data_IF_116690845083
#
_entry.id   IF_116690845083
#
_cell.length_a   1.000
_cell.length_b   1.000
_cell.length_c   1.000
_cell.angle_alpha   90.00
_cell.angle_beta   90.00
_cell.angle_gamma   90.00
#
_symmetry.space_group_name_H-M   'P 1'
#
loop_
_entity.id
_entity.type
_entity.pdbx_description
1 polymer ?
#
# COMPACT_ATOMS: atom_id res chain seq x y z
N UNK A 1 -29.36 -34.33 64.32
CA UNK A 1 -28.08 -33.96 63.01
C UNK A 1 -28.87 -34.13 62.33
N UNK A 2 -28.74 -33.45 61.46
CA UNK A 2 -29.15 -33.04 59.95
C UNK A 2 -28.08 -32.68 59.11
N UNK A 3 -27.92 -33.89 57.93
CA UNK A 3 -27.08 -33.52 56.70
C UNK A 3 -27.63 -32.50 55.99
N UNK A 4 -27.18 -31.36 55.29
CA UNK A 4 -27.86 -30.54 54.21
C UNK A 4 -26.95 -31.29 53.41
N UNK A 5 -27.60 -32.17 51.75
CA UNK A 5 -26.44 -32.16 50.90
C UNK A 5 -26.71 -30.83 50.39
N UNK A 6 -25.62 -30.41 49.91
CA UNK A 6 -25.40 -29.44 48.66
C UNK A 6 -25.64 -30.17 47.35
N UNK A 7 -26.37 -29.32 46.46
CA UNK A 7 -26.32 -29.99 44.88
C UNK A 7 -25.36 -30.10 44.26
N UNK A 8 -24.29 -30.56 43.82
CA UNK A 8 -23.16 -30.66 43.52
C UNK A 8 -23.45 -30.57 41.71
N UNK A 9 -24.63 -30.40 41.13
CA UNK A 9 -25.14 -30.26 39.69
C UNK A 9 -24.75 -29.00 39.02
N UNK A 10 -24.50 -28.12 39.90
CA UNK A 10 -24.41 -26.64 39.27
C UNK A 10 -22.80 -26.05 38.72
N UNK A 11 -22.11 -27.01 38.92
CA UNK A 11 -20.67 -26.87 39.04
C UNK A 11 -20.29 -26.92 37.44
N UNK A 12 -20.89 -28.47 37.24
CA UNK A 12 -20.50 -28.73 35.57
C UNK A 12 -21.04 -27.95 34.63
N UNK A 13 -21.93 -27.16 34.51
CA UNK A 13 -22.54 -26.27 33.40
C UNK A 13 -21.35 -24.83 32.29
N UNK A 14 -20.77 -24.61 34.27
CA UNK A 14 -20.17 -23.16 33.76
C UNK A 14 -18.68 -23.51 32.97
N UNK A 15 -18.23 -24.83 32.65
CA UNK A 15 -17.15 -24.98 32.00
C UNK A 15 -16.90 -25.18 30.10
N UNK A 16 -18.30 -24.98 29.74
CA UNK A 16 -18.60 -25.81 28.73
C UNK A 16 -18.57 -24.39 27.69
N UNK A 17 -19.11 -23.06 28.53
CA UNK A 17 -19.07 -21.79 27.58
C UNK A 17 -18.06 -21.35 27.18
N UNK A 18 -16.49 -21.64 27.80
CA UNK A 18 -15.16 -21.22 26.93
C UNK A 18 -14.62 -21.56 25.96
N UNK A 19 -15.84 -21.40 24.81
CA UNK A 19 -14.68 -21.99 23.56
C UNK A 19 -13.74 -20.89 23.59
N UNK A 20 -12.48 -21.34 23.44
CA UNK A 20 -11.47 -20.35 22.99
C UNK A 20 -11.72 -19.56 21.55
N UNK A 21 -11.85 -18.50 21.81
CA UNK A 21 -12.19 -17.34 20.81
C UNK A 21 -10.64 -17.37 20.03
N UNK A 22 -10.49 -18.42 18.82
CA UNK A 22 -9.06 -18.10 18.14
C UNK A 22 -9.22 -16.54 17.05
N UNK A 23 -8.49 -16.29 17.70
CA UNK A 23 -7.89 -14.57 17.04
C UNK A 23 -8.30 -14.43 15.64
N UNK A 24 -8.78 -13.56 15.20
CA UNK A 24 -9.17 -13.33 14.05
C UNK A 24 -7.64 -13.22 13.11
N UNK A 25 -7.58 -13.27 11.81
CA UNK A 25 -6.58 -13.01 11.35
C UNK A 25 -6.17 -11.72 11.06
N UNK A 26 -4.87 -10.82 11.33
CA UNK A 26 -4.88 -9.18 11.16
C UNK A 26 -5.51 -9.20 10.02
N UNK A 27 -5.89 -7.88 9.65
CA UNK A 27 -6.57 -7.50 8.24
C UNK A 27 -5.28 -7.70 7.24
N UNK A 28 -5.05 -7.97 6.11
CA UNK A 28 -4.05 -7.66 5.47
C UNK A 28 -4.15 -6.19 4.87
N UNK A 29 -2.48 -6.02 4.80
CA UNK A 29 -1.85 -4.87 4.57
C UNK A 29 -2.30 -4.70 2.84
N UNK A 30 -2.94 -3.60 2.60
CA UNK A 30 -3.14 -3.73 1.24
C UNK A 30 -1.92 -2.18 0.48
N UNK A 31 -1.05 -2.33 -0.33
CA UNK A 31 -0.33 -1.48 -0.78
C UNK A 31 -0.66 -1.60 -2.35
N UNK A 32 -0.78 0.69 -2.24
CA UNK A 32 -1.36 0.58 -3.76
C UNK A 32 -0.44 0.56 -4.66
N UNK A 33 -0.39 -0.34 -5.89
CA UNK A 33 0.26 -0.07 -7.22
C UNK A 33 -0.28 0.26 -8.18
N UNK A 34 -1.14 0.87 -8.25
CA UNK A 34 -1.26 1.85 -9.30
C UNK A 34 -2.65 1.33 -10.16
N UNK A 35 -2.35 0.16 -10.68
CA UNK A 35 -2.96 -0.57 -11.53
C UNK A 35 -2.27 -0.08 -13.04
N UNK A 36 -2.72 -0.41 -13.94
CA UNK A 36 -2.33 -0.46 -15.54
C UNK A 36 -3.61 0.40 -15.77
N UNK A 37 -3.89 1.63 -15.95
CA UNK A 37 -5.60 2.26 -16.23
C UNK A 37 -5.54 1.74 -17.82
N UNK A 38 -6.42 1.69 -18.58
CA UNK A 38 -6.59 1.27 -19.61
C UNK A 38 -7.63 2.66 -20.82
N UNK A 39 -6.94 2.67 -21.79
CA UNK A 39 -7.71 3.76 -22.49
C UNK A 39 -7.23 4.62 -23.50
N UNK A 40 -7.93 5.29 -24.66
CA UNK A 40 -7.01 5.72 -25.43
C UNK A 40 -6.39 6.85 -25.10
N UNK A 41 -6.47 7.95 -23.81
CA UNK A 41 -5.48 8.68 -23.94
C UNK A 41 -4.72 8.66 -22.82
N UNK A 42 -3.12 8.49 -22.96
CA UNK A 42 -1.88 8.23 -22.14
C UNK A 42 -2.25 8.72 -21.02
N UNK A 43 -1.82 10.53 -21.36
CA UNK A 43 -1.77 11.10 -20.59
C UNK A 43 -2.54 11.19 -19.08
N UNK A 44 -3.94 11.25 -19.15
CA UNK A 44 -4.84 10.46 -18.33
C UNK A 44 -4.76 9.33 -17.61
N UNK A 45 -4.04 8.01 -18.56
CA UNK A 45 -3.53 7.00 -17.80
C UNK A 45 -2.36 7.21 -16.74
N UNK A 46 -1.56 7.73 -17.41
CA UNK A 46 -0.31 8.73 -16.21
C UNK A 46 -0.15 9.47 -15.17
N UNK A 47 -1.69 10.07 -14.86
CA UNK A 47 -1.84 10.79 -13.47
C UNK A 47 -2.32 9.21 -12.54
N UNK A 48 -2.42 8.65 -13.31
CA UNK A 48 -2.93 6.84 -11.83
C UNK A 48 -2.32 6.62 -12.27
N UNK A 49 -1.32 6.52 -12.99
CA UNK A 49 0.25 5.27 -13.55
C UNK A 49 1.24 5.30 -11.92
N UNK A 50 0.67 4.78 -10.72
CA UNK A 50 1.19 3.84 -9.94
C UNK A 50 2.00 5.40 -9.49
N UNK A 51 1.92 5.27 -7.72
CA UNK A 51 2.30 6.04 -6.87
C UNK A 51 3.25 6.99 -6.99
N UNK A 52 3.86 7.03 -7.92
CA UNK A 52 4.97 7.63 -8.13
C UNK A 52 4.99 9.27 -8.57
N UNK A 53 4.18 9.65 -8.34
CA UNK A 53 3.31 11.45 -7.70
C UNK A 53 3.10 11.64 -6.98
N UNK A 54 2.81 12.71 -6.16
CA UNK A 54 2.70 12.97 -4.88
C UNK A 54 0.87 13.17 -4.79
N UNK A 55 -0.14 13.48 -5.84
CA UNK A 55 -1.22 13.52 -6.19
C UNK A 55 -1.91 12.10 -5.60
N UNK A 56 -1.11 10.58 -6.28
CA UNK A 56 -1.52 9.33 -6.22
C UNK A 56 -1.09 8.94 -4.82
N UNK A 57 -0.16 9.19 -4.36
CA UNK A 57 0.34 8.38 -3.06
C UNK A 57 -0.82 9.33 -2.13
N UNK A 58 -1.14 10.79 -2.23
CA UNK A 58 -2.18 11.33 -1.62
C UNK A 58 -2.86 10.34 -1.21
N UNK A 59 -4.10 10.28 -2.90
CA UNK A 59 -5.00 9.40 -3.08
C UNK A 59 -5.34 7.63 -2.18
N UNK A 60 -4.12 7.34 -2.76
CA UNK A 60 -3.58 5.88 -2.21
C UNK A 60 -4.13 6.03 -0.50
N UNK A 61 -3.58 6.76 0.47
CA UNK A 61 -3.38 7.39 1.94
C UNK A 61 -4.92 7.45 1.87
N UNK A 62 -5.20 8.25 1.50
CA UNK A 62 -6.66 8.11 1.41
C UNK A 62 -8.18 7.21 1.40
N UNK A 63 -7.49 6.36 0.24
CA UNK A 63 -8.37 5.14 0.28
C UNK A 63 -8.17 3.91 1.32
N UNK A 64 -6.92 4.37 2.62
CA UNK A 64 -6.56 3.36 3.59
C UNK A 64 -5.84 2.37 3.21
N UNK A 65 -5.00 3.09 2.09
CA UNK A 65 -3.56 2.03 1.62
C UNK A 65 -2.63 1.93 3.11
N UNK A 66 -1.99 0.92 3.49
CA UNK A 66 -1.04 0.50 4.21
C UNK A 66 0.30 1.37 3.67
N UNK A 67 0.65 1.30 2.68
CA UNK A 67 1.79 1.74 1.49
C UNK A 67 1.74 2.13 0.28
N UNK A 68 2.34 2.29 -0.30
CA UNK A 68 2.89 2.36 -2.16
C UNK A 68 3.79 1.38 -2.55
N UNK A 69 4.00 0.81 -3.76
CA UNK A 69 4.86 0.40 -4.36
C UNK A 69 5.73 1.19 -5.23
N UNK A 70 6.41 1.79 -5.38
CA UNK A 70 7.58 2.46 -5.80
C UNK A 70 8.95 1.78 -6.53
N UNK A 71 8.47 2.05 -7.94
CA UNK A 71 9.67 1.57 -8.81
C UNK A 71 10.57 2.88 -8.77
N UNK A 72 11.88 2.29 -8.52
CA UNK A 72 13.13 3.59 -8.64
C UNK A 72 13.96 3.60 -9.52
N UNK A 73 14.47 4.87 -9.94
CA UNK A 73 15.43 4.93 -11.22
C UNK A 73 16.31 5.99 -10.65
N UNK A 74 17.40 5.69 -10.91
CA UNK A 74 18.53 6.97 -10.65
C UNK A 74 18.86 7.71 -11.64
N UNK A 75 19.13 8.72 -11.68
CA UNK A 75 19.55 10.11 -12.70
C UNK A 75 20.88 9.81 -12.77
N UNK A 76 21.13 10.61 -13.68
CA UNK A 76 22.19 11.03 -14.23
C UNK A 76 23.40 10.96 -13.21
N UNK A 77 24.55 9.50 -13.27
CA UNK A 77 25.28 9.74 -12.30
C UNK A 77 25.06 8.77 -10.98
N UNK A 78 24.08 8.90 -10.44
CA UNK A 78 23.35 8.23 -9.62
C UNK A 78 22.54 9.68 -8.92
N UNK A 79 23.20 10.17 -9.17
CA UNK A 79 22.97 11.79 -8.29
C UNK A 79 21.35 11.58 -7.37
N UNK A 80 20.58 10.86 -8.12
CA UNK A 80 19.42 11.20 -7.42
C UNK A 80 18.43 9.79 -7.63
N UNK A 81 17.74 9.64 -6.71
CA UNK A 81 16.63 8.32 -6.89
C UNK A 81 15.29 9.27 -7.37
N UNK A 82 14.30 8.75 -8.56
CA UNK A 82 13.40 9.47 -8.27
C UNK A 82 12.16 8.20 -9.09
N UNK A 83 11.20 8.31 -8.16
CA UNK A 83 9.82 7.46 -8.03
C UNK A 83 9.54 7.35 -9.75
N UNK A 84 9.63 6.07 -10.87
CA UNK A 84 9.43 6.32 -11.85
C UNK A 84 9.89 4.36 -12.71
N UNK A 85 8.63 4.36 -13.16
CA UNK A 85 8.33 2.90 -13.85
C UNK A 85 9.35 2.60 -14.80
N UNK A 86 9.41 3.48 -16.04
CA UNK A 86 9.87 3.07 -17.35
C UNK A 86 11.65 3.46 -17.34
N UNK A 87 12.57 2.96 -18.09
CA UNK A 87 13.33 3.90 -18.54
C UNK A 87 14.07 5.21 -19.03
N UNK A 88 13.13 5.19 -19.43
CA UNK A 88 12.67 6.66 -19.79
C UNK A 88 11.65 7.77 -19.79
N UNK A 89 11.82 9.00 -20.04
CA UNK A 89 10.90 9.96 -19.91
C UNK A 89 9.31 9.91 -20.51
N UNK A 90 9.35 8.44 -21.33
CA UNK A 90 8.53 7.95 -22.12
C UNK A 90 7.07 8.14 -21.56
N UNK A 91 5.99 8.60 -22.09
CA UNK A 91 4.93 8.85 -21.38
C UNK A 91 4.72 10.25 -20.79
N UNK A 92 5.70 10.85 -20.77
CA UNK A 92 5.67 12.94 -20.39
C UNK A 92 5.91 13.58 -21.78
N UNK A 93 5.21 14.63 -21.65
CA UNK A 93 5.32 15.74 -22.29
C UNK A 93 7.05 16.23 -22.84
N UNK A 94 7.26 16.53 -23.96
CA UNK A 94 8.43 16.96 -24.35
C UNK A 94 9.55 15.63 -25.29
N UNK A 95 10.69 16.13 -25.19
CA UNK A 95 10.91 15.28 -25.69
C UNK A 95 12.13 13.60 -25.21
N UNK A 96 11.14 12.61 -25.36
CA UNK A 96 11.96 11.26 -24.27
C UNK A 96 13.58 11.33 -24.07
N UNK A 97 14.17 10.98 -23.04
CA UNK A 97 15.27 10.87 -22.45
C UNK A 97 15.47 9.88 -21.74
N UNK A 98 16.39 9.16 -21.77
CA UNK A 98 16.65 7.98 -20.63
C UNK A 98 16.84 8.45 -19.17
N UNK A 99 16.20 7.75 -17.95
CA UNK A 99 16.39 8.73 -16.67
C UNK A 99 18.17 8.94 -16.23
N UNK A 100 18.68 7.96 -16.89
CA UNK A 100 20.07 7.97 -16.54
C UNK A 100 21.09 9.36 -17.56
N UNK A 101 20.32 9.98 -17.89
CA UNK A 101 20.94 10.69 -19.16
C UNK A 101 20.65 12.19 -18.40
N UNK A 102 19.55 12.35 -17.90
CA UNK A 102 19.37 13.22 -16.86
C UNK A 102 19.37 13.55 -15.57
N UNK A 103 20.15 15.35 -15.86
CA UNK A 103 20.21 15.74 -14.26
C UNK A 103 19.33 16.20 -13.53
N UNK A 104 18.95 16.07 -12.27
CA UNK A 104 18.39 16.52 -11.67
C UNK A 104 18.36 17.79 -11.56
N UNK A 105 17.77 18.77 -12.10
CA UNK A 105 17.77 20.37 -11.71
C UNK A 105 16.73 20.25 -10.44
N UNK A 106 17.56 20.57 -9.26
CA UNK A 106 17.15 20.90 -7.83
C UNK A 106 16.28 22.28 -8.23
N UNK A 107 14.72 22.12 -8.37
CA UNK A 107 14.22 23.59 -9.05
C UNK A 107 14.77 24.91 -7.83
N UNK A 108 14.51 25.86 -8.57
CA UNK A 108 15.22 26.43 -7.71
C UNK A 108 13.81 27.35 -6.82
N UNK A 109 14.66 27.45 -5.53
CA UNK A 109 13.34 27.46 -4.39
C UNK A 109 12.86 28.79 -4.73
#
# INVERSE_FOLDING_TARGET
MRVLALPVTALLLGSLLTSPSAALPACPQIFGHGGYPTGANAWERDQVRQPNNPTAVNRYKGWGASGVEADLQLTKDGTKAVMWHNTSTWGLTGTKKNITDIWWAAGDT
#
